data_IF_495945562191
#
_entry.id   IF_495945562191
#
_cell.length_a   1.000
_cell.length_b   1.000
_cell.length_c   1.000
_cell.angle_alpha   90.00
_cell.angle_beta   90.00
_cell.angle_gamma   90.00
#
_symmetry.space_group_name_H-M   'P 1'
#
loop_
_entity.id
_entity.type
_entity.pdbx_description
1 polymer ?
#
# COMPACT_ATOMS: atom_id res chain seq x y z
N UNK A 1 -17.54 -5.80 -21.40
CA UNK A 1 -16.20 -7.16 -20.99
C UNK A 1 -15.50 -6.51 -21.07
N UNK A 2 -14.80 -5.73 -21.62
CA UNK A 2 -13.59 -4.82 -21.91
C UNK A 2 -12.76 -4.27 -20.35
N UNK A 3 -13.69 -3.17 -20.04
CA UNK A 3 -14.23 -2.40 -18.84
C UNK A 3 -13.78 -3.25 -17.44
N UNK A 4 -14.76 -3.87 -17.37
CA UNK A 4 -14.85 -4.94 -16.00
C UNK A 4 -13.39 -5.93 -16.15
N UNK A 5 -13.02 -6.22 -16.81
CA UNK A 5 -11.48 -7.02 -16.96
C UNK A 5 -10.03 -5.89 -16.65
N UNK A 6 -10.17 -4.42 -16.96
CA UNK A 6 -9.62 -3.60 -16.35
C UNK A 6 -9.37 -3.46 -14.79
N UNK A 7 -11.06 -3.70 -14.83
CA UNK A 7 -11.02 -3.26 -13.17
C UNK A 7 -10.11 -4.62 -11.94
N UNK A 8 -10.78 -5.70 -12.48
CA UNK A 8 -10.38 -6.52 -11.93
C UNK A 8 -8.63 -7.00 -11.65
N UNK A 9 -7.83 -6.62 -13.33
CA UNK A 9 -6.89 -6.41 -12.95
C UNK A 9 -6.01 -5.45 -12.53
N UNK A 10 -6.40 -3.81 -11.99
CA UNK A 10 -6.03 -3.46 -11.58
C UNK A 10 -6.36 -3.52 -10.07
N UNK A 11 -7.49 -4.07 -9.59
CA UNK A 11 -7.78 -4.76 -8.60
C UNK A 11 -6.99 -5.41 -7.83
N UNK A 12 -6.52 -6.64 -8.48
CA UNK A 12 -5.63 -7.83 -8.20
C UNK A 12 -3.66 -6.57 -8.18
N UNK A 13 -3.43 -5.92 -9.29
CA UNK A 13 -2.62 -4.99 -8.62
C UNK A 13 -2.41 -4.49 -7.67
N UNK A 14 -3.21 -3.57 -7.68
CA UNK A 14 -3.17 -2.90 -6.11
C UNK A 14 -3.37 -3.37 -4.61
N UNK A 15 -4.41 -4.43 -4.83
CA UNK A 15 -4.32 -5.28 -3.83
C UNK A 15 -3.22 -5.81 -3.26
N UNK A 16 -2.56 -6.74 -4.63
CA UNK A 16 -1.35 -7.33 -3.91
C UNK A 16 -0.13 -6.46 -3.62
N UNK A 17 -0.23 -5.43 -4.25
CA UNK A 17 0.96 -4.28 -3.69
C UNK A 17 0.86 -3.60 -2.62
N UNK A 18 -0.77 -3.69 -1.94
CA UNK A 18 -0.94 -3.30 -0.08
C UNK A 18 -0.36 -3.95 0.43
N UNK A 19 -0.48 -5.31 0.22
CA UNK A 19 -0.33 -6.22 0.95
C UNK A 19 1.34 -6.66 0.87
N UNK A 20 2.22 -6.12 -0.07
CA UNK A 20 3.73 -5.88 0.20
C UNK A 20 3.87 -4.89 0.91
N UNK A 21 3.26 -3.97 0.54
CA UNK A 21 4.21 -2.66 1.24
C UNK A 21 3.58 -2.46 2.70
N UNK A 22 2.79 -3.62 3.39
CA UNK A 22 2.11 -3.50 4.40
C UNK A 22 2.90 -4.75 5.64
N UNK A 23 3.36 -5.63 4.13
CA UNK A 23 4.19 -6.40 4.73
C UNK A 23 5.78 -6.03 5.23
N UNK A 24 6.00 -5.32 4.01
CA UNK A 24 7.32 -4.65 4.42
C UNK A 24 7.56 -3.44 5.63
N UNK A 25 6.72 -2.68 5.71
CA UNK A 25 5.85 -1.88 6.88
C UNK A 25 6.11 -2.61 8.39
N UNK A 26 5.79 -4.14 8.39
CA UNK A 26 5.23 -5.00 9.52
C UNK A 26 6.21 -5.45 9.56
N UNK A 27 7.57 -5.77 8.77
CA UNK A 27 8.98 -6.48 9.26
C UNK A 27 9.65 -5.44 9.90
N UNK A 28 9.53 -4.14 9.67
CA UNK A 28 10.40 -2.76 10.10
C UNK A 28 10.08 -2.45 11.59
N UNK A 29 8.68 -2.74 12.00
CA UNK A 29 7.94 -2.06 13.06
C UNK A 29 8.00 -3.01 14.30
N UNK A 30 7.64 -4.51 13.64
CA UNK A 30 6.57 -5.57 14.41
C UNK A 30 5.41 -5.05 14.91
N UNK A 31 4.67 -4.05 14.54
CA UNK A 31 3.49 -3.50 15.48
C UNK A 31 2.63 -2.91 13.90
N UNK A 32 1.48 -3.57 14.47
CA UNK A 32 0.22 -3.31 13.63
C UNK A 32 -0.66 -1.53 13.72
N UNK A 33 -0.04 -1.43 15.07
CA UNK A 33 -0.69 0.53 15.61
C UNK A 33 -0.48 1.19 15.09
N UNK A 34 -1.42 1.87 14.30
CA UNK A 34 -1.19 3.19 13.42
C UNK A 34 -0.94 3.90 14.05
N UNK A 35 -0.57 4.11 15.63
CA UNK A 35 0.06 5.14 16.70
C UNK A 35 1.51 5.19 16.40
N UNK A 36 1.65 4.08 15.76
CA UNK A 36 3.44 3.60 16.31
C UNK A 36 3.78 3.99 14.80
N UNK A 37 3.14 4.49 13.44
CA UNK A 37 3.64 4.65 12.46
C UNK A 37 3.85 6.04 12.15
N UNK A 38 3.91 7.01 13.23
CA UNK A 38 4.13 8.16 13.08
C UNK A 38 5.53 8.61 12.73
N UNK A 39 5.56 10.13 11.66
CA UNK A 39 6.62 10.04 11.32
C UNK A 39 7.25 9.51 10.18
N UNK A 40 6.60 7.99 9.58
CA UNK A 40 7.19 7.19 8.98
C UNK A 40 7.55 7.81 7.53
N UNK A 41 6.80 8.61 7.02
CA UNK A 41 7.23 9.07 6.26
C UNK A 41 8.43 10.25 5.95
N UNK A 42 9.40 10.79 6.91
CA UNK A 42 10.50 10.90 6.96
C UNK A 42 11.46 10.16 7.23
N UNK A 43 11.40 9.06 7.68
CA UNK A 43 12.43 7.60 8.17
C UNK A 43 11.95 6.80 6.87
N UNK A 44 11.29 6.61 6.02
CA UNK A 44 11.22 5.62 4.95
C UNK A 44 10.03 6.39 3.95
N UNK A 45 10.45 7.56 3.15
CA UNK A 45 9.85 7.92 2.30
C UNK A 45 9.56 7.70 1.00
N UNK A 46 10.22 6.50 0.51
CA UNK A 46 9.84 5.66 -0.63
C UNK A 46 8.82 4.84 -0.36
N UNK A 47 8.82 4.36 0.84
CA UNK A 47 7.96 3.30 1.17
C UNK A 47 6.56 3.45 1.64
N UNK A 48 6.10 4.98 1.85
CA UNK A 48 5.40 5.65 2.29
C UNK A 48 5.13 6.37 0.93
N UNK A 49 6.03 6.54 0.44
CA UNK A 49 5.19 7.43 -1.15
C UNK A 49 4.40 5.70 -2.34
N UNK A 50 4.78 4.88 -1.75
CA UNK A 50 4.93 3.56 -2.71
C UNK A 50 3.15 3.14 -2.05
N UNK A 51 3.14 3.25 -1.11
CA UNK A 51 2.33 2.98 -0.14
C UNK A 51 0.86 4.02 -0.49
N UNK A 52 1.12 5.21 -0.25
CA UNK A 52 0.32 6.49 -0.49
C UNK A 52 -0.32 6.30 -2.03
N UNK A 53 0.42 6.48 -3.04
CA UNK A 53 0.07 5.90 -4.43
C UNK A 53 -0.82 4.63 -5.06
N UNK A 54 -0.41 3.58 -3.71
CA UNK A 54 -1.17 2.66 -4.39
C UNK A 54 -2.46 2.35 -3.22
N UNK A 55 -2.47 2.85 -2.36
CA UNK A 55 -3.81 2.95 -1.57
C UNK A 55 -4.91 4.39 -2.42
N UNK A 56 -4.19 5.65 -3.13
CA UNK A 56 -4.98 5.76 -3.60
C UNK A 56 -5.55 4.99 -5.26
N UNK A 57 -4.77 4.33 -5.96
CA UNK A 57 -5.47 3.33 -6.69
C UNK A 57 -5.90 2.26 -6.50
N UNK A 58 -6.17 1.97 -5.36
CA UNK A 58 -7.08 0.87 -5.05
C UNK A 58 -8.32 1.42 -4.24
N UNK A 59 -8.63 2.85 -4.23
CA UNK A 59 -9.80 3.27 -3.81
C UNK A 59 -10.52 3.96 -4.79
N UNK A 60 -9.76 4.48 -6.40
CA UNK A 60 -10.64 4.32 -7.38
C UNK A 60 -11.09 3.64 -7.51
#
# INVERSE_FOLDING_TARGET
LQGGLLVMISHGISTGALFLLIGMLYERRHTRLIADFGGIGRVAPWLTTAFVITALASIG
#
